data_IF_415370356285
#
_entry.id   IF_415370356285
#
_cell.length_a   1.000
_cell.length_b   1.000
_cell.length_c   1.000
_cell.angle_alpha   90.00
_cell.angle_beta   90.00
_cell.angle_gamma   90.00
#
_symmetry.space_group_name_H-M   'P 1'
#
loop_
_entity.id
_entity.type
_entity.pdbx_description
1 polymer ?
#
# COMPACT_ATOMS: atom_id res chain seq x y z
N UNK A 1 4.59 14.15 9.97
CA UNK A 1 3.57 14.56 8.92
C UNK A 1 2.73 14.27 10.18
N UNK A 2 2.39 15.56 10.46
CA UNK A 2 0.77 15.75 10.97
C UNK A 2 -0.57 15.36 10.39
N UNK A 3 -1.77 15.04 10.93
CA UNK A 3 -3.36 14.97 10.11
C UNK A 3 -3.18 16.19 9.62
N UNK A 4 -3.10 17.73 10.46
CA UNK A 4 -3.38 18.87 9.51
C UNK A 4 -2.16 19.22 8.34
N UNK A 5 -1.04 18.75 8.79
CA UNK A 5 0.29 19.05 7.02
C UNK A 5 -0.33 17.85 6.31
N UNK A 6 -1.37 16.69 6.86
CA UNK A 6 -1.82 16.12 5.12
C UNK A 6 -3.01 16.58 4.59
N UNK A 7 -3.97 17.23 5.66
CA UNK A 7 -4.69 17.58 5.30
C UNK A 7 -4.85 19.12 4.50
N UNK A 8 -3.86 19.69 4.66
CA UNK A 8 -3.53 20.98 3.75
C UNK A 8 -2.71 20.26 2.42
N UNK A 9 -2.08 19.19 2.28
CA UNK A 9 -1.78 18.72 1.04
C UNK A 9 -2.80 17.96 0.13
N UNK A 10 -3.68 17.44 0.76
CA UNK A 10 -4.81 16.68 -0.17
C UNK A 10 -6.02 17.92 0.09
N UNK A 11 -5.68 18.91 1.04
CA UNK A 11 -7.29 19.72 0.29
C UNK A 11 -8.57 19.53 1.02
N UNK A 12 -8.57 18.38 1.62
CA UNK A 12 -9.66 17.98 2.47
C UNK A 12 -9.12 17.18 3.87
N UNK A 13 -10.42 17.42 4.82
CA UNK A 13 -10.01 17.22 6.01
C UNK A 13 -10.02 15.19 6.29
N UNK A 14 -10.68 14.64 4.76
CA UNK A 14 -10.76 12.97 5.08
C UNK A 14 -11.86 12.94 6.27
N UNK A 15 -12.01 11.46 6.00
CA UNK A 15 -13.20 11.25 7.08
C UNK A 15 -12.74 10.23 8.03
N UNK A 16 -12.92 10.13 9.40
CA UNK A 16 -12.57 9.53 10.36
C UNK A 16 -13.12 7.75 10.51
N UNK A 17 -12.73 6.69 9.98
CA UNK A 17 -13.14 5.38 9.88
C UNK A 17 -12.91 4.57 10.93
N UNK A 18 -12.09 5.01 11.53
CA UNK A 18 -11.62 3.93 12.77
C UNK A 18 -11.29 5.07 14.21
N UNK A 19 -11.45 4.79 15.38
CA UNK A 19 -10.25 5.71 16.24
C UNK A 19 -10.34 4.44 17.59
N UNK A 20 -9.30 4.86 18.23
CA UNK A 20 -8.76 3.71 19.53
C UNK A 20 -7.56 4.41 20.24
N UNK A 21 -7.93 4.52 21.22
CA UNK A 21 -6.96 5.41 22.78
C UNK A 21 -8.27 6.65 22.81
N UNK A 22 -7.32 7.55 23.94
CA UNK A 22 -7.65 8.60 24.60
C UNK A 22 -6.90 9.80 23.94
N UNK A 23 -7.95 10.69 23.38
CA UNK A 23 -7.15 12.40 22.58
C UNK A 23 -5.96 12.65 23.71
N UNK A 24 -4.98 13.02 22.93
CA UNK A 24 -3.71 14.11 23.26
C UNK A 24 -2.59 12.45 23.68
N UNK A 25 -3.08 11.44 23.81
CA UNK A 25 -1.92 9.93 23.70
C UNK A 25 -0.85 10.16 22.71
N UNK A 26 0.01 10.00 22.69
CA UNK A 26 0.70 9.31 21.74
C UNK A 26 0.39 8.04 21.36
N UNK A 27 -0.62 7.22 21.88
CA UNK A 27 -1.29 5.77 21.60
C UNK A 27 -2.45 6.15 20.80
N UNK A 28 -2.98 7.28 20.92
CA UNK A 28 -4.18 7.84 20.22
C UNK A 28 -4.35 6.93 18.72
N UNK A 29 -4.59 6.44 18.36
CA UNK A 29 -5.12 6.13 17.00
C UNK A 29 -5.58 6.73 16.21
N UNK A 30 -5.57 6.87 14.93
CA UNK A 30 -7.10 7.24 14.15
C UNK A 30 -7.07 7.24 12.58
N UNK A 31 -7.55 6.68 11.98
CA UNK A 31 -7.82 6.16 10.31
C UNK A 31 -8.64 7.55 9.91
N UNK A 32 -7.94 7.76 8.98
CA UNK A 32 -8.82 8.70 7.93
C UNK A 32 -8.72 8.06 6.66
N UNK A 33 -9.96 8.23 5.91
CA UNK A 33 -9.62 7.78 4.88
C UNK A 33 -10.18 9.46 3.82
N UNK A 34 -9.64 9.27 2.57
CA UNK A 34 -9.72 10.21 1.84
C UNK A 34 -10.31 9.71 0.34
N UNK A 35 -11.78 9.68 0.06
CA UNK A 35 -12.60 9.57 -1.18
C UNK A 35 -11.58 10.33 -2.26
N UNK A 36 -11.98 9.93 -3.49
CA UNK A 36 -11.47 10.19 -4.99
C UNK A 36 -12.83 10.30 -6.07
N UNK A 37 -12.91 11.45 -6.92
CA UNK A 37 -13.73 10.92 -7.81
C UNK A 37 -13.85 9.77 -8.72
N UNK A 38 -13.05 8.89 -8.37
CA UNK A 38 -13.12 7.85 -9.39
C UNK A 38 -14.10 6.82 -8.27
N UNK A 39 -14.80 5.91 -9.76
CA UNK A 39 -15.04 4.46 -8.78
C UNK A 39 -14.27 3.59 -8.27
N UNK A 40 -14.72 3.45 -7.19
CA UNK A 40 -14.26 2.58 -6.07
C UNK A 40 -12.40 2.88 -5.70
N UNK A 41 -12.11 4.12 -6.29
CA UNK A 41 -10.89 4.60 -5.78
C UNK A 41 -10.82 5.69 -4.23
N UNK A 42 -9.50 5.07 -3.29
CA UNK A 42 -9.53 6.02 -2.21
C UNK A 42 -7.98 5.49 -1.39
N UNK A 43 -7.93 6.15 -0.63
CA UNK A 43 -6.48 6.21 0.47
C UNK A 43 -7.43 6.35 1.88
N UNK A 44 -6.27 5.58 2.60
CA UNK A 44 -6.40 5.31 4.19
C UNK A 44 -5.09 5.81 4.78
N UNK A 45 -5.50 6.68 5.57
CA UNK A 45 -3.95 7.33 6.40
C UNK A 45 -4.12 6.87 8.05
N UNK A 46 -3.30 6.04 8.41
CA UNK A 46 -3.02 5.82 9.94
C UNK A 46 -2.20 7.04 10.31
N UNK A 47 -2.96 7.63 11.84
CA UNK A 47 -2.02 8.70 12.92
C UNK A 47 -2.28 7.71 14.19
N UNK A 48 -0.44 7.50 14.55
CA UNK A 48 -0.50 7.20 15.63
C UNK A 48 -0.05 8.56 16.48
N UNK A 49 -0.85 9.00 17.54
CA UNK A 49 -0.60 10.62 18.20
C UNK A 49 -0.37 11.33 17.11
N UNK A 50 0.34 12.28 17.23
CA UNK A 50 0.34 13.16 15.95
C UNK A 50 0.96 12.90 14.34
N UNK A 51 1.41 11.76 14.14
CA UNK A 51 2.35 10.94 13.20
C UNK A 51 1.40 10.06 12.54
N UNK A 52 1.47 10.63 11.01
CA UNK A 52 1.47 9.36 10.34
C UNK A 52 2.22 8.04 10.28
N UNK A 53 1.69 7.01 10.82
CA UNK A 53 2.14 6.32 10.66
C UNK A 53 1.97 4.62 9.60
N UNK A 54 0.81 4.89 8.93
CA UNK A 54 0.62 4.05 7.68
C UNK A 54 -0.24 4.52 6.80
N UNK A 55 0.10 4.53 5.35
CA UNK A 55 -0.77 4.53 4.40
C UNK A 55 -0.88 3.46 3.06
N UNK A 56 -2.39 3.72 2.51
CA UNK A 56 -2.76 2.93 1.83
C UNK A 56 -3.65 3.37 1.16
N UNK A 57 -3.65 3.07 -0.30
CA UNK A 57 -4.39 2.91 -1.76
C UNK A 57 -4.88 2.18 -2.27
N UNK A 58 -6.46 2.74 -2.68
CA UNK A 58 -6.05 1.41 -4.21
C UNK A 58 -7.21 2.29 -4.85
N UNK A 59 -7.15 1.77 -6.24
CA UNK A 59 -7.22 2.62 -7.49
C UNK A 59 -6.66 3.92 -7.64
N UNK A 60 -6.16 4.75 -6.88
CA UNK A 60 -5.26 5.87 -7.17
C UNK A 60 -3.93 5.58 -8.18
N UNK A 61 -3.25 4.54 -8.33
CA UNK A 61 -2.22 4.25 -8.79
C UNK A 61 -2.31 3.03 -9.19
N UNK A 62 -2.26 2.06 -10.29
CA UNK A 62 -1.84 0.67 -10.93
C UNK A 62 -0.33 0.97 -11.37
N UNK A 63 -0.18 -0.62 -11.48
CA UNK A 63 1.11 -1.08 -11.56
C UNK A 63 0.96 -0.76 -13.82
N UNK A 64 2.40 -0.26 -14.17
CA UNK A 64 2.74 -0.67 -15.65
C UNK A 64 3.15 -1.87 -15.96
N UNK A 65 3.72 -2.26 -14.77
CA UNK A 65 4.72 -3.61 -14.98
C UNK A 65 3.74 -5.37 -15.11
N UNK A 66 3.73 -5.97 -15.39
CA UNK A 66 3.44 -6.93 -15.74
C UNK A 66 3.66 -7.97 -15.51
N UNK A 67 3.95 -9.65 -14.51
CA UNK A 67 4.61 -10.23 -14.20
C UNK A 67 3.90 -11.85 -14.71
N UNK A 68 4.32 -12.59 -14.39
CA UNK A 68 3.87 -14.01 -14.87
C UNK A 68 4.48 -15.27 -13.41
N UNK A 69 3.96 -16.23 -13.54
CA UNK A 69 4.81 -16.91 -12.74
C UNK A 69 5.55 -17.71 -12.57
N UNK A 70 6.35 -17.23 -13.80
CA UNK A 70 8.06 -17.54 -13.61
C UNK A 70 8.95 -16.96 -12.89
N UNK A 71 8.54 -15.22 -13.21
CA UNK A 71 9.08 -14.57 -12.43
C UNK A 71 8.63 -14.41 -10.98
N UNK A 72 7.84 -14.72 -10.41
CA UNK A 72 7.10 -14.99 -9.07
C UNK A 72 7.87 -16.20 -8.69
N UNK A 73 8.18 -17.26 -9.64
CA UNK A 73 9.14 -18.50 -8.37
C UNK A 73 10.56 -18.37 -8.91
N UNK A 74 10.82 -17.27 -9.25
CA UNK A 74 12.37 -16.94 -9.02
C UNK A 74 12.32 -15.57 -8.04
N UNK A 75 11.36 -15.15 -6.76
CA UNK A 75 12.00 -14.51 -5.52
C UNK A 75 12.01 -15.80 -4.61
N UNK A 76 12.54 -14.90 -3.98
CA UNK A 76 12.96 -15.74 -2.30
C UNK A 76 13.03 -14.53 -1.44
N UNK A 77 12.43 -15.24 0.08
CA UNK A 77 12.34 -15.09 0.87
C UNK A 77 13.63 -14.02 1.71
N UNK A 78 13.68 -12.72 2.02
CA UNK A 78 14.70 -12.20 2.55
C UNK A 78 15.61 -11.79 1.45
N UNK A 79 15.09 -11.87 0.14
CA UNK A 79 15.88 -10.61 -0.94
C UNK A 79 15.05 -9.31 -1.12
N UNK A 80 16.40 -8.18 -1.52
CA UNK A 80 16.00 -6.86 -1.45
C UNK A 80 14.70 -6.72 -2.39
N UNK A 81 14.79 -5.19 -2.31
CA UNK A 81 12.80 -5.02 -3.27
C UNK A 81 14.08 -4.56 -4.43
N UNK A 82 15.00 -4.33 -4.78
CA UNK A 82 15.95 -3.92 -5.92
C UNK A 82 16.31 -4.93 -7.09
N UNK A 83 16.61 -6.46 -5.89
CA UNK A 83 16.91 -7.47 -6.33
C UNK A 83 15.54 -8.07 -7.03
N UNK A 84 14.21 -7.97 -6.11
CA UNK A 84 13.10 -8.64 -6.46
C UNK A 84 12.44 -7.48 -8.05
N UNK A 85 12.59 -6.28 -7.58
CA UNK A 85 12.55 -5.37 -8.73
C UNK A 85 13.11 -5.78 -10.76
N UNK A 86 14.08 -6.15 -10.47
CA UNK A 86 14.64 -6.94 -11.27
C UNK A 86 14.55 -7.79 -12.13
N UNK A 87 14.03 -9.28 -10.90
CA UNK A 87 13.20 -10.54 -11.14
C UNK A 87 11.95 -9.84 -12.17
N UNK A 88 11.32 -9.05 -11.59
CA UNK A 88 9.81 -8.55 -11.90
C UNK A 88 9.61 -7.62 -13.25
N UNK A 89 11.22 -7.24 -13.71
CA UNK A 89 11.38 -6.27 -14.76
C UNK A 89 10.76 -4.85 -14.24
N UNK A 90 10.73 -4.07 -13.11
CA UNK A 90 10.17 -3.09 -12.62
C UNK A 90 9.79 -2.51 -11.19
N UNK A 91 9.55 -1.90 -10.84
CA UNK A 91 8.91 -1.16 -9.70
C UNK A 91 7.72 -1.08 -9.59
N UNK A 92 6.77 -1.95 -9.11
CA UNK A 92 5.22 -1.85 -9.21
C UNK A 92 4.78 -0.77 -8.39
N UNK A 93 3.39 -0.90 -8.52
CA UNK A 93 2.56 0.59 -7.72
C UNK A 93 2.96 0.32 -6.68
N UNK A 94 3.19 1.42 -5.57
CA UNK A 94 2.92 1.47 -4.01
C UNK A 94 1.62 1.60 -3.70
N UNK A 95 1.27 -0.16 -2.58
CA UNK A 95 -0.53 0.29 -2.41
C UNK A 95 -0.22 0.24 -0.97
N UNK A 96 0.92 0.10 -0.16
CA UNK A 96 0.70 0.46 1.25
C UNK A 96 1.99 0.14 1.73
N UNK A 97 2.67 1.41 2.69
CA UNK A 97 3.90 1.78 3.27
C UNK A 97 3.39 2.06 5.13
N UNK A 98 4.59 1.78 5.65
CA UNK A 98 4.93 2.49 6.85
C UNK A 98 6.69 2.29 6.73
N UNK A 99 6.54 2.91 8.04
CA UNK A 99 8.16 2.66 8.14
C UNK A 99 9.16 0.97 8.19
N UNK A 100 8.46 0.12 8.33
CA UNK A 100 8.89 -0.64 7.96
C UNK A 100 8.35 -1.86 7.05
N UNK A 101 6.60 -1.60 6.74
CA UNK A 101 6.50 -2.19 5.46
C UNK A 101 6.20 -1.42 3.88
N UNK A 102 6.55 -2.14 3.24
CA UNK A 102 6.03 -1.77 1.76
C UNK A 102 5.17 -2.89 1.04
N UNK A 103 4.04 -2.52 0.33
CA UNK A 103 3.22 -3.03 -0.54
C UNK A 103 3.37 -2.76 -1.80
N UNK A 104 3.82 -3.61 -2.73
CA UNK A 104 3.52 -2.91 -4.25
C UNK A 104 2.95 -3.99 -5.02
N UNK A 105 1.74 -3.77 -5.52
CA UNK A 105 0.84 -4.26 -6.21
C UNK A 105 1.40 -4.60 -8.20
N UNK A 106 1.60 -5.27 -8.49
CA UNK A 106 2.04 -5.73 -9.98
C UNK A 106 0.50 -6.70 -10.69
N UNK A 107 0.39 -6.26 -12.23
CA UNK A 107 -0.51 -6.78 -13.14
C UNK A 107 -0.29 -8.37 -13.16
N UNK A 108 -1.42 -8.89 -13.51
CA UNK A 108 -1.01 -10.91 -13.80
C UNK A 108 -1.04 -10.89 -15.39
N UNK A 109 -0.38 -11.08 -16.03
CA UNK A 109 -0.37 -11.87 -17.45
C UNK A 109 0.28 -12.98 -17.39
N UNK A 110 -0.36 -13.92 -18.17
CA UNK A 110 -1.49 -13.71 -18.43
C UNK A 110 -2.94 -14.59 -17.66
N UNK A 111 -2.61 -14.84 -16.50
CA UNK A 111 -3.28 -15.94 -15.85
C UNK A 111 -4.63 -15.18 -14.92
N UNK A 112 -5.49 -13.92 -15.29
CA UNK A 112 -6.07 -13.28 -14.56
C UNK A 112 -5.95 -11.55 -14.61
N UNK A 113 -6.86 -10.49 -14.30
CA UNK A 113 -7.45 -9.77 -14.16
C UNK A 113 -6.71 -9.21 -12.70
N UNK A 114 -6.80 -10.14 -11.58
CA UNK A 114 -6.31 -9.81 -10.52
C UNK A 114 -4.71 -9.08 -10.42
N UNK A 115 -4.58 -8.73 -9.49
CA UNK A 115 -3.58 -8.13 -9.11
C UNK A 115 -2.72 -8.82 -8.15
N UNK A 116 -0.83 -9.36 -8.63
CA UNK A 116 -0.46 -9.43 -7.24
C UNK A 116 0.24 -8.76 -6.33
N UNK A 117 0.21 -8.65 -5.41
CA UNK A 117 0.67 -8.03 -4.48
C UNK A 117 2.52 -8.66 -3.75
N UNK A 118 3.15 -7.99 -3.48
CA UNK A 118 4.68 -8.18 -2.83
C UNK A 118 4.46 -7.27 -1.37
N UNK A 119 4.78 -7.97 -0.70
CA UNK A 119 5.05 -7.93 0.75
C UNK A 119 6.84 -7.57 1.07
N UNK A 120 6.99 -5.96 1.66
CA UNK A 120 8.24 -6.26 1.89
C UNK A 120 8.73 -5.88 3.68
N UNK A 121 8.82 -6.43 4.48
CA UNK A 121 9.45 -6.03 6.00
C UNK A 121 11.33 -5.82 5.52
N UNK A 122 11.21 -4.07 6.13
CA UNK A 122 12.25 -3.24 6.78
C UNK A 122 13.08 -3.62 5.70
N UNK A 123 12.54 -3.44 4.10
CA UNK A 123 13.31 -3.73 2.85
C UNK A 123 13.32 -5.29 2.15
N UNK A 124 13.06 -6.06 2.97
CA UNK A 124 13.11 -7.54 2.69
C UNK A 124 11.53 -8.46 2.19
N UNK A 125 11.87 -9.08 0.79
CA UNK A 125 10.60 -10.26 0.57
C UNK A 125 10.76 -10.70 1.91
N UNK A 126 8.91 -10.92 1.56
CA UNK A 126 8.41 -11.91 2.88
C UNK A 126 7.13 -12.80 2.41
N UNK A 127 6.57 -12.10 1.13
CA UNK A 127 5.16 -13.01 0.70
C UNK A 127 4.70 -12.47 -0.62
N UNK A 128 3.91 -13.43 -1.46
CA UNK A 128 2.95 -12.52 -2.34
C UNK A 128 1.77 -12.74 -1.92
N UNK A 129 0.38 -11.95 -2.67
CA UNK A 129 -0.89 -12.34 -2.22
C UNK A 129 -1.66 -12.14 -3.49
N UNK A 130 -2.11 -12.54 -3.93
CA UNK A 130 -3.07 -12.60 -5.04
C UNK A 130 -4.52 -11.82 -4.81
N UNK A 131 -4.52 -10.68 -5.26
CA UNK A 131 -5.88 -10.32 -4.72
C UNK A 131 -7.00 -10.33 -6.05
N UNK A 132 -7.73 -11.39 -5.75
CA UNK A 132 -9.01 -11.87 -6.61
C UNK A 132 -10.01 -10.14 -6.77
N UNK A 133 -9.91 -10.17 -7.24
CA UNK A 133 -11.04 -9.09 -7.64
C UNK A 133 -12.70 -10.06 -7.43
N UNK A 134 -13.36 -9.53 -6.40
CA UNK A 134 -14.58 -9.91 -6.25
C UNK A 134 -15.68 -9.72 -7.63
N UNK A 135 -15.72 -11.18 -8.59
CA UNK A 135 -16.50 -11.11 -9.44
C UNK A 135 -17.81 -10.80 -9.10
#
# INVERSE_FOLDING_TARGET
MTPEEVFNIIGSKGTVVSKSGTDGDSHNTVIYKFETDGDSSGSEMTFEGEKLSYKAQIGLKTSDIEINLEQLNKLEKGMSKERAFEILGGKGALVAESEVLEIYSYNNNPTSDADVTLKFIEGKFKSTCELKGSM
#
